data_IF_507492837448
#
_entry.id   IF_507492837448
#
_cell.length_a   1.000
_cell.length_b   1.000
_cell.length_c   1.000
_cell.angle_alpha   90.00
_cell.angle_beta   90.00
_cell.angle_gamma   90.00
#
_symmetry.space_group_name_H-M   'P 1'
#
loop_
_entity.id
_entity.type
_entity.pdbx_description
1 polymer ?
#
# COMPACT_ATOMS: atom_id res chain seq x y z
N UNK A 1 3.46 -8.95 -1.91
CA UNK A 1 1.78 -8.90 -1.68
C UNK A 1 1.05 -8.14 -2.29
N UNK A 2 0.27 -8.56 -2.87
CA UNK A 2 -0.96 -8.07 -3.90
C UNK A 2 -1.80 -9.04 -3.07
N UNK A 3 -3.47 -8.11 -2.60
CA UNK A 3 -4.75 -8.63 -2.51
C UNK A 3 -5.38 -7.57 -3.19
N UNK A 4 -6.38 -8.03 -4.20
CA UNK A 4 -6.91 -7.57 -5.01
C UNK A 4 -8.83 -7.51 -4.25
N UNK A 5 -8.77 -6.22 -3.94
CA UNK A 5 -10.23 -6.01 -3.36
C UNK A 5 -11.36 -4.83 -4.09
N UNK A 6 -12.28 -5.28 -4.33
CA UNK A 6 -13.29 -4.48 -4.77
C UNK A 6 -13.39 -3.06 -4.17
N UNK A 7 -13.06 -1.74 -5.06
CA UNK A 7 -12.96 -0.17 -4.26
C UNK A 7 -14.05 -0.13 -4.66
N UNK A 8 -14.95 0.85 -4.19
CA UNK A 8 -15.82 1.66 -4.28
C UNK A 8 -15.96 2.94 -4.09
N UNK A 9 -15.70 4.08 -5.72
CA UNK A 9 -15.59 5.23 -5.08
C UNK A 9 -16.24 6.44 -4.48
N UNK A 10 -17.37 6.00 -3.41
CA UNK A 10 -18.06 6.74 -2.50
C UNK A 10 -17.36 7.05 -1.47
N UNK A 11 -17.64 8.25 -0.55
CA UNK A 11 -16.49 8.20 0.59
C UNK A 11 -17.82 7.11 1.47
N UNK A 12 -16.89 6.27 2.66
CA UNK A 12 -17.68 5.67 3.47
C UNK A 12 -18.15 6.89 4.89
N UNK A 13 -19.32 6.37 5.01
CA UNK A 13 -20.69 7.02 6.12
C UNK A 13 -20.23 5.95 7.50
N UNK A 14 -20.78 6.91 8.81
CA UNK A 14 -20.49 6.55 9.64
C UNK A 14 -21.16 4.51 10.20
N UNK A 15 -21.91 4.64 9.83
CA UNK A 15 -22.25 3.02 9.32
C UNK A 15 -21.69 2.01 8.73
N UNK A 16 -20.68 2.47 8.12
CA UNK A 16 -19.54 1.40 7.32
C UNK A 16 -18.47 0.59 8.38
N UNK A 17 -18.49 0.94 9.53
CA UNK A 17 -17.55 0.39 10.50
C UNK A 17 -17.90 -1.53 10.24
N UNK A 18 -18.93 -1.86 9.61
CA UNK A 18 -19.24 -3.69 9.65
C UNK A 18 -18.67 -3.70 7.85
N UNK A 19 -18.16 -2.89 7.13
CA UNK A 19 -17.63 -3.00 6.08
C UNK A 19 -16.30 -3.09 6.16
N UNK A 20 -15.55 -1.85 7.55
CA UNK A 20 -14.23 -1.97 7.54
C UNK A 20 -13.77 -3.78 7.85
N UNK A 21 -14.95 -4.11 9.44
CA UNK A 21 -14.95 -5.52 9.58
C UNK A 21 -15.01 -6.42 8.56
N UNK A 22 -15.87 -6.47 7.69
CA UNK A 22 -15.75 -7.32 6.26
C UNK A 22 -14.87 -7.10 5.65
N UNK A 23 -14.26 -6.24 5.31
CA UNK A 23 -12.95 -6.25 4.01
C UNK A 23 -12.09 -6.49 5.07
N UNK A 24 -11.77 -6.31 6.28
CA UNK A 24 -10.42 -7.02 7.37
C UNK A 24 -10.32 -8.42 7.19
N UNK A 25 -11.64 -9.20 7.18
CA UNK A 25 -11.75 -10.24 6.97
C UNK A 25 -11.87 -11.08 5.33
N UNK A 26 -12.33 -10.51 4.62
CA UNK A 26 -11.79 -10.96 3.45
C UNK A 26 -10.68 -10.89 3.28
N UNK A 27 -9.54 -9.90 3.65
CA UNK A 27 -8.18 -9.74 3.72
C UNK A 27 -8.03 -11.09 4.31
N UNK A 28 -8.11 -10.99 5.22
CA UNK A 28 -7.54 -12.00 6.42
C UNK A 28 -7.43 -13.34 5.57
N UNK A 29 -9.02 -13.99 5.26
CA UNK A 29 -9.22 -15.24 5.47
C UNK A 29 -7.90 -15.43 3.49
N UNK A 30 -8.21 -14.03 2.72
CA UNK A 30 -7.40 -14.50 1.31
C UNK A 30 -5.88 -14.84 1.78
N UNK A 31 -5.46 -13.90 2.73
CA UNK A 31 -3.91 -14.36 2.94
C UNK A 31 -3.83 -15.74 3.50
N UNK A 32 -4.98 -16.01 4.31
CA UNK A 32 -4.79 -17.15 5.01
C UNK A 32 -4.44 -18.98 4.26
N UNK A 33 -5.43 -18.50 2.70
CA UNK A 33 -5.88 -19.55 1.68
C UNK A 33 -4.62 -19.44 0.92
N UNK A 34 -3.72 -18.48 1.44
CA UNK A 34 -2.21 -18.48 0.37
C UNK A 34 -1.83 -19.52 0.60
N UNK A 35 -1.61 -20.96 0.13
CA UNK A 35 -0.53 -21.85 0.49
C UNK A 35 0.63 -21.64 -0.62
N UNK A 36 1.82 -22.57 -0.45
CA UNK A 36 2.92 -22.52 -0.38
C UNK A 36 2.72 -23.33 -2.35
N UNK A 37 1.69 -24.20 -2.21
CA UNK A 37 1.43 -24.97 -3.65
C UNK A 37 0.53 -23.79 -4.71
N UNK A 38 0.02 -22.97 -3.67
CA UNK A 38 -0.85 -22.30 -4.81
C UNK A 38 0.32 -21.23 -5.52
N UNK A 39 1.02 -20.38 -4.32
CA UNK A 39 2.22 -19.73 -4.69
C UNK A 39 3.30 -20.03 -6.11
N UNK A 40 3.30 -21.31 -5.57
CA UNK A 40 4.70 -21.85 -7.01
C UNK A 40 4.11 -22.41 -8.07
N UNK A 41 2.28 -22.34 -8.45
CA UNK A 41 1.91 -22.87 -9.54
C UNK A 41 1.73 -21.30 -10.45
N UNK A 42 1.35 -20.21 -9.54
CA UNK A 42 1.59 -18.75 -10.23
C UNK A 42 2.91 -18.16 -10.61
N UNK A 43 3.68 -18.87 -9.99
CA UNK A 43 5.44 -18.18 -10.11
C UNK A 43 5.60 -19.39 -11.66
N UNK A 44 5.17 -20.55 -11.92
CA UNK A 44 5.39 -21.68 -13.13
C UNK A 44 5.20 -20.88 -13.97
N UNK A 45 3.52 -20.75 -14.00
CA UNK A 45 2.52 -20.32 -14.91
C UNK A 45 2.93 -19.02 -15.11
N UNK A 46 3.51 -17.78 -14.57
CA UNK A 46 3.87 -16.23 -15.03
C UNK A 46 5.56 -16.97 -15.69
N UNK A 47 6.31 -18.22 -15.65
CA UNK A 47 7.33 -18.31 -16.26
C UNK A 47 7.18 -18.88 -17.57
N UNK A 48 5.89 -19.04 -17.69
CA UNK A 48 5.51 -19.54 -19.04
C UNK A 48 4.45 -18.56 -20.18
N UNK A 49 4.08 -17.61 -19.26
CA UNK A 49 3.56 -16.62 -19.45
C UNK A 49 3.80 -15.24 -19.26
N UNK A 50 5.12 -14.92 -19.46
CA UNK A 50 5.88 -13.71 -18.69
C UNK A 50 5.20 -12.65 -19.31
N UNK A 51 4.57 -11.90 -20.60
CA UNK A 51 3.76 -11.11 -20.90
C UNK A 51 2.19 -10.70 -19.90
N UNK A 52 1.78 -11.88 -19.22
CA UNK A 52 0.24 -11.99 -18.97
C UNK A 52 0.64 -11.72 -17.38
N UNK A 53 1.99 -11.61 -16.92
CA UNK A 53 1.63 -10.79 -15.35
C UNK A 53 1.13 -9.26 -15.56
N UNK A 54 0.92 -8.54 -16.19
CA UNK A 54 0.30 -7.24 -15.89
C UNK A 54 -1.08 -6.96 -15.43
N UNK A 55 -1.22 -7.35 -14.44
CA UNK A 55 -2.87 -6.70 -13.97
C UNK A 55 -3.61 -5.55 -14.06
N UNK A 56 -4.01 -5.68 -15.15
CA UNK A 56 -4.70 -4.63 -15.86
C UNK A 56 -6.57 -5.05 -15.21
N UNK A 57 -7.04 -3.34 -15.08
CA UNK A 57 -8.06 -3.31 -14.42
C UNK A 57 -8.10 -2.13 -12.87
N UNK A 58 -9.51 -1.96 -12.49
CA UNK A 58 -9.50 -0.83 -11.81
C UNK A 58 -9.23 -1.50 -10.84
N UNK A 59 -8.18 -1.97 -10.18
CA UNK A 59 -7.65 -2.86 -9.03
C UNK A 59 -6.69 -1.93 -7.86
N UNK A 60 -7.26 -1.88 -6.89
CA UNK A 60 -5.95 -1.45 -5.64
C UNK A 60 -5.21 -2.52 -5.24
N UNK A 61 -3.83 -2.10 -5.56
CA UNK A 61 -2.90 -3.07 -5.29
C UNK A 61 -2.40 -2.88 -3.88
N UNK A 62 -2.45 -3.30 -2.78
CA UNK A 62 -1.46 -3.24 -1.49
C UNK A 62 -0.50 -3.85 -0.93
N UNK A 63 0.40 -3.30 -0.51
CA UNK A 63 1.61 -3.80 -0.26
C UNK A 63 1.80 -3.39 1.03
N UNK A 64 2.38 -3.86 2.60
CA UNK A 64 2.90 -3.64 3.28
C UNK A 64 4.37 -4.02 3.30
N UNK A 65 5.10 -3.15 3.34
CA UNK A 65 6.93 -3.53 3.64
C UNK A 65 7.06 -2.38 4.96
N UNK A 66 6.22 -2.53 6.07
CA UNK A 66 6.57 -1.71 7.19
C UNK A 66 7.61 -2.40 7.93
N UNK A 67 7.80 -4.17 7.79
CA UNK A 67 8.36 -4.79 8.89
C UNK A 67 10.15 -4.99 8.09
N UNK A 68 9.94 -3.89 6.43
CA UNK A 68 11.82 -3.87 6.44
C UNK A 68 12.53 -3.15 7.37
N UNK A 69 13.58 -3.88 7.56
CA UNK A 69 14.74 -3.11 8.46
C UNK A 69 15.31 -1.88 7.98
N UNK A 70 14.71 -1.06 7.19
CA UNK A 70 15.33 0.33 6.68
C UNK A 70 16.30 1.48 7.33
N UNK A 71 15.48 1.18 8.72
CA UNK A 71 16.78 2.01 9.76
C UNK A 71 17.29 1.48 10.10
N UNK A 72 17.90 0.71 10.12
CA UNK A 72 19.11 0.09 10.95
C UNK A 72 20.25 0.20 9.96
N UNK A 73 20.25 0.68 8.53
CA UNK A 73 21.29 0.89 8.02
C UNK A 73 22.06 2.05 8.57
N UNK A 74 23.54 1.54 8.50
CA UNK A 74 24.79 2.57 9.00
C UNK A 74 25.65 3.02 8.21
N UNK A 75 25.71 4.20 8.01
CA UNK A 75 27.10 5.07 7.70
C UNK A 75 28.01 5.40 8.16
N UNK A 76 28.86 4.67 7.74
CA UNK A 76 30.30 4.69 8.19
C UNK A 76 30.11 4.08 9.87
N UNK A 77 30.81 4.64 11.17
CA UNK A 77 30.89 3.89 12.40
C UNK A 77 29.70 3.67 13.22
N UNK A 78 28.73 4.57 12.94
CA UNK A 78 27.13 4.67 13.74
C UNK A 78 26.43 6.00 13.25
N UNK A 79 26.02 6.43 11.87
CA UNK A 79 25.01 6.97 11.64
C UNK A 79 24.02 6.38 11.15
N UNK A 80 22.89 6.80 11.54
CA UNK A 80 21.62 5.99 11.12
C UNK A 80 20.56 7.30 10.41
N UNK A 81 20.01 6.65 9.39
CA UNK A 81 19.11 6.85 8.35
C UNK A 81 18.52 8.09 9.30
N UNK A 82 18.48 9.03 8.62
CA UNK A 82 17.27 10.21 10.26
C UNK A 82 15.61 10.30 8.79
N UNK A 83 15.83 9.83 7.60
CA UNK A 83 14.76 9.84 6.32
C UNK A 83 15.06 8.40 5.76
N UNK A 84 14.19 7.48 5.13
CA UNK A 84 14.70 6.51 3.68
C UNK A 84 13.39 6.82 3.07
N UNK A 85 13.75 7.30 1.94
CA UNK A 85 12.72 7.68 0.93
C UNK A 85 12.38 6.29 -0.04
N UNK A 86 11.17 6.01 -0.80
CA UNK A 86 11.02 4.62 -1.41
C UNK A 86 10.93 5.32 -2.75
N UNK A 87 11.63 4.46 -3.80
CA UNK A 87 11.77 5.25 -5.23
C UNK A 87 11.05 3.76 -5.69
N UNK A 88 9.80 4.16 -6.74
CA UNK A 88 9.05 3.09 -6.80
C UNK A 88 9.17 3.36 -8.69
N UNK A 89 9.48 2.15 -9.30
CA UNK A 89 9.33 2.25 -10.92
C UNK A 89 7.52 2.77 -11.49
N UNK A 90 7.63 3.48 -12.52
CA UNK A 90 6.71 4.58 -12.88
C UNK A 90 5.32 3.90 -13.14
N UNK A 91 4.31 4.52 -13.10
CA UNK A 91 2.93 4.07 -13.17
C UNK A 91 2.47 3.63 -14.60
N UNK A 92 3.06 3.57 -15.31
CA UNK A 92 3.18 3.08 -16.93
C UNK A 92 3.51 1.53 -17.08
N UNK A 93 4.31 1.26 -16.18
CA UNK A 93 4.53 -0.11 -15.74
C UNK A 93 4.17 -1.27 -14.63
N UNK A 94 2.48 -1.20 -15.20
CA UNK A 94 1.93 -2.06 -14.39
C UNK A 94 0.59 -1.68 -13.83
N UNK A 95 -0.77 -1.43 -14.65
CA UNK A 95 -2.20 -0.74 -13.84
C UNK A 95 -2.53 -1.01 -12.69
N UNK A 96 -3.33 -0.20 -12.00
CA UNK A 96 -4.44 -0.13 -10.84
C UNK A 96 -3.10 1.08 -9.90
N UNK A 97 -4.45 1.54 -8.97
CA UNK A 97 -4.60 2.50 -7.96
C UNK A 97 -3.06 1.43 -7.13
N UNK A 98 -2.44 2.29 -6.04
CA UNK A 98 -1.01 1.63 -5.16
C UNK A 98 -1.34 2.52 -3.99
N UNK A 99 -1.26 1.22 -3.25
CA UNK A 99 -1.14 1.82 -1.70
C UNK A 99 -0.07 0.88 -0.44
N UNK A 100 0.73 1.88 -0.54
CA UNK A 100 1.95 0.92 0.00
C UNK A 100 2.36 1.41 1.63
N UNK A 101 2.26 0.84 2.51
CA UNK A 101 2.57 0.91 3.76
C UNK A 101 4.52 0.52 3.80
N UNK A 102 4.71 1.33 4.11
CA UNK A 102 6.65 2.05 4.49
C UNK A 102 7.12 1.83 5.86
N UNK A 103 8.45 1.38 6.30
CA UNK A 103 8.82 1.21 7.70
C UNK A 103 8.58 3.01 8.11
N UNK A 104 7.98 2.95 9.18
CA UNK A 104 8.48 4.57 9.85
C UNK A 104 9.78 4.90 10.20
N UNK A 105 10.18 6.18 10.41
CA UNK A 105 11.04 6.30 10.91
C UNK A 105 10.45 6.30 12.75
N UNK A 106 12.04 5.83 13.32
CA UNK A 106 11.92 5.69 14.96
C UNK A 106 11.67 6.89 15.71
N UNK A 107 11.85 7.58 14.85
CA UNK A 107 11.31 9.39 15.71
C UNK A 107 9.72 9.67 15.40
N UNK A 108 9.00 8.61 15.12
CA UNK A 108 7.92 8.89 14.45
C UNK A 108 6.59 9.81 15.88
N UNK A 109 5.78 9.64 15.44
CA UNK A 109 4.36 10.30 16.04
C UNK A 109 3.94 10.01 17.38
N UNK A 110 4.20 8.39 17.48
CA UNK A 110 4.14 7.44 18.45
C UNK A 110 4.18 5.86 17.95
N UNK A 111 3.97 4.98 18.84
CA UNK A 111 3.97 3.54 18.24
C UNK A 111 2.78 3.07 17.08
N UNK A 112 1.80 3.90 16.67
CA UNK A 112 0.50 3.91 15.97
C UNK A 112 1.01 4.54 14.79
N UNK A 113 1.90 5.12 14.97
CA UNK A 113 2.51 5.80 13.03
C UNK A 113 2.93 5.16 12.33
N UNK A 114 2.06 5.32 11.10
CA UNK A 114 2.04 4.61 9.68
C UNK A 114 2.60 5.34 8.69
N UNK A 115 3.43 5.15 7.91
CA UNK A 115 3.89 5.77 6.92
C UNK A 115 3.27 5.10 5.89
N UNK A 116 2.15 5.96 4.60
CA UNK A 116 1.72 5.09 3.67
C UNK A 116 1.53 6.39 2.45
N UNK A 117 2.37 5.41 1.42
CA UNK A 117 2.29 6.11 0.23
C UNK A 117 1.78 5.78 -0.96
N UNK A 118 0.55 6.09 -1.44
CA UNK A 118 -0.49 6.18 -2.41
C UNK A 118 0.03 6.84 -3.99
N UNK A 119 -0.90 6.03 -4.37
CA UNK A 119 -0.50 6.42 -6.16
C UNK A 119 -1.82 6.58 -6.84
N UNK A 120 -2.63 7.52 -7.04
CA UNK A 120 -3.75 7.56 -7.41
C UNK A 120 -3.67 8.49 -8.53
N UNK A 121 -5.00 8.61 -9.16
CA UNK A 121 -5.07 9.83 -10.51
C UNK A 121 -5.41 11.41 -9.27
N UNK A 122 -4.88 12.36 -9.89
CA UNK A 122 -4.93 13.56 -9.27
C UNK A 122 -6.76 13.76 -8.68
N UNK A 123 -7.31 13.36 -9.30
CA UNK A 123 -8.75 13.80 -9.11
C UNK A 123 -9.53 12.90 -7.61
N UNK A 124 -9.09 11.36 -8.10
CA UNK A 124 -9.01 10.81 -6.51
C UNK A 124 -8.02 11.13 -4.97
N UNK A 125 -7.19 11.56 -5.31
CA UNK A 125 -5.62 12.04 -4.44
C UNK A 125 -6.52 12.87 -3.79
N UNK A 126 -7.23 14.16 -4.49
CA UNK A 126 -7.99 15.25 -3.53
C UNK A 126 -9.05 14.79 -2.86
N UNK A 127 -9.93 14.05 -3.23
CA UNK A 127 -11.09 13.02 -2.63
C UNK A 127 -10.97 12.84 -1.21
N UNK A 128 -9.28 11.74 -1.50
CA UNK A 128 -9.02 11.16 -0.23
C UNK A 128 -8.44 12.07 1.12
N UNK A 129 -8.19 13.16 0.54
CA UNK A 129 -8.04 14.33 1.20
C UNK A 129 -9.03 15.11 2.15
N UNK A 130 -10.10 15.23 1.30
CA UNK A 130 -11.27 15.60 1.75
C UNK A 130 -11.95 14.45 2.67
N UNK A 131 -11.55 13.17 2.64
CA UNK A 131 -12.44 12.45 3.49
C UNK A 131 -12.63 12.91 5.38
N UNK A 132 -13.54 12.37 5.87
CA UNK A 132 -13.89 13.10 7.01
C UNK A 132 -13.08 11.83 7.73
N UNK A 133 -13.17 10.43 7.33
CA UNK A 133 -12.45 9.66 8.56
C UNK A 133 -10.70 9.66 7.88
N UNK A 134 -10.29 9.63 7.05
CA UNK A 134 -8.91 10.48 6.87
C UNK A 134 -8.69 11.32 7.83
N UNK A 135 -9.17 12.57 7.48
CA UNK A 135 -8.52 13.95 8.20
C UNK A 135 -8.71 13.34 9.83
N UNK A 136 -9.99 12.84 10.08
CA UNK A 136 -9.89 12.30 11.62
C UNK A 136 -8.67 12.08 12.42
N UNK A 137 -7.69 11.13 11.34
CA UNK A 137 -6.43 10.74 11.95
C UNK A 137 -5.14 11.59 11.52
N UNK A 138 -5.31 12.84 11.28
CA UNK A 138 -4.74 13.76 11.51
C UNK A 138 -3.06 13.55 10.62
N UNK A 139 -3.53 13.13 9.35
CA UNK A 139 -2.80 12.62 8.30
C UNK A 139 -1.46 13.99 8.28
N UNK A 140 -0.80 13.67 7.97
CA UNK A 140 0.92 14.54 7.99
C UNK A 140 1.68 14.30 5.95
N UNK A 141 0.80 14.97 5.27
CA UNK A 141 0.94 14.78 4.02
C UNK A 141 1.85 15.56 3.28
N UNK A 142 2.62 14.97 2.71
CA UNK A 142 3.84 15.14 1.65
C UNK A 142 2.91 14.64 0.56
N UNK A 143 3.13 15.56 -0.99
CA UNK A 143 2.75 15.63 -2.21
C UNK A 143 3.69 15.70 -2.82
N UNK A 144 4.25 15.08 -3.51
CA UNK A 144 5.26 15.55 -4.88
C UNK A 144 5.02 15.73 -6.38
N UNK A 145 4.58 16.78 -6.60
CA UNK A 145 4.03 17.56 -8.08
C UNK A 145 4.50 17.14 -9.21
N UNK A 146 3.96 16.18 -9.90
CA UNK A 146 4.00 16.18 -11.31
C UNK A 146 4.38 17.22 -12.39
N UNK A 147 5.66 17.37 -12.31
CA UNK A 147 5.78 18.59 -13.30
C UNK A 147 5.77 18.09 -14.79
#
# INVERSE_FOLDING_TARGET
MCVQVAWNKESMKMGDIDLVSQACTKIRNSVKEMDRESITEVMEWLEQNPDDGLIDGDYLVCANLENLDSYSACFGDSLQPMHVSYYIEPADAGCGDKLIILPSPPSGTGPFSRTVMLTLPKNEAFKLMEDPFIQQLSPSVKMHPHN
#
